data_IF_849819962212
#
_entry.id   IF_849819962212
#
_cell.length_a   1.000
_cell.length_b   1.000
_cell.length_c   1.000
_cell.angle_alpha   90.00
_cell.angle_beta   90.00
_cell.angle_gamma   90.00
#
_symmetry.space_group_name_H-M   'P 1'
#
loop_
_entity.id
_entity.type
_entity.pdbx_description
1 polymer ?
#
# COMPACT_ATOMS: atom_id res chain seq x y z
N UNK A 1 -12.69 8.46 3.04
CA UNK A 1 -11.74 8.71 1.91
C UNK A 1 -10.43 8.96 2.41
N UNK A 2 -9.06 8.43 2.32
CA UNK A 2 -8.20 8.45 2.28
C UNK A 2 -7.62 10.10 3.06
N UNK A 3 -8.21 10.97 1.60
CA UNK A 3 -7.65 12.21 2.11
C UNK A 3 -8.23 12.63 3.44
N UNK A 4 -9.62 12.41 3.95
CA UNK A 4 -10.03 13.36 5.23
C UNK A 4 -9.62 12.47 6.22
N UNK A 5 -9.05 11.23 6.09
CA UNK A 5 -7.90 10.87 7.25
C UNK A 5 -6.69 11.37 7.52
N UNK A 6 -6.13 11.27 6.26
CA UNK A 6 -5.04 12.09 6.68
C UNK A 6 -4.77 13.50 6.85
N UNK A 7 -5.40 14.00 6.33
CA UNK A 7 -6.10 15.92 6.15
C UNK A 7 -6.38 16.02 7.81
N UNK A 8 -6.75 14.93 8.60
CA UNK A 8 -6.75 15.07 9.95
C UNK A 8 -5.47 14.67 11.21
N UNK A 9 -5.00 13.93 10.64
CA UNK A 9 -3.91 13.50 10.97
C UNK A 9 -2.35 14.80 10.65
N UNK A 10 -2.57 15.23 9.32
CA UNK A 10 -1.80 16.64 9.05
C UNK A 10 -2.06 17.68 9.82
N UNK A 11 -3.41 18.08 10.44
CA UNK A 11 -3.30 19.02 11.50
C UNK A 11 -3.09 18.79 12.51
N UNK A 12 -2.93 17.54 12.79
CA UNK A 12 -2.45 16.88 14.37
C UNK A 12 -1.20 17.30 13.97
N UNK A 13 -0.45 16.87 13.30
CA UNK A 13 0.89 16.43 12.95
C UNK A 13 1.37 18.35 12.74
N UNK A 14 1.28 19.26 12.38
CA UNK A 14 1.20 20.52 12.33
C UNK A 14 1.77 21.22 13.32
N UNK A 15 0.13 20.84 14.95
CA UNK A 15 0.22 21.07 15.67
C UNK A 15 1.44 20.52 16.77
N UNK A 16 1.33 19.61 16.60
CA UNK A 16 2.93 19.33 17.47
C UNK A 16 4.31 19.28 16.80
N UNK A 17 4.39 19.62 15.38
CA UNK A 17 5.42 19.50 15.09
C UNK A 17 5.61 20.56 14.10
N UNK A 18 5.18 22.08 14.41
CA UNK A 18 5.21 23.59 13.10
C UNK A 18 6.09 23.43 11.88
N UNK A 19 6.98 22.94 12.45
CA UNK A 19 8.72 23.03 11.53
C UNK A 19 8.15 21.96 10.30
N UNK A 20 7.31 20.77 10.48
CA UNK A 20 7.61 20.14 9.74
C UNK A 20 6.03 20.41 8.65
N UNK A 21 5.79 20.15 7.28
CA UNK A 21 4.68 20.25 6.51
C UNK A 21 4.67 18.72 5.75
N UNK A 22 3.28 18.75 5.71
CA UNK A 22 2.73 17.67 5.25
C UNK A 22 1.96 17.53 3.44
N UNK A 23 3.02 17.12 2.44
CA UNK A 23 2.25 17.10 1.35
C UNK A 23 1.91 16.23 0.60
N UNK A 24 0.88 16.16 -0.26
CA UNK A 24 -0.67 15.60 -0.53
C UNK A 24 0.09 15.20 -2.30
N UNK A 25 -0.03 14.14 -2.78
CA UNK A 25 0.18 13.79 -4.18
C UNK A 25 -0.81 13.02 -4.23
N UNK A 26 -1.31 13.22 -5.38
CA UNK A 26 -2.26 12.17 -5.87
C UNK A 26 -2.15 11.00 -6.57
N UNK A 27 -2.77 10.02 -6.50
CA UNK A 27 -2.39 8.82 -7.34
C UNK A 27 -2.27 8.66 -8.69
N UNK A 28 -1.67 8.81 -9.29
CA UNK A 28 -1.84 8.21 -11.14
C UNK A 28 -3.13 6.83 -11.49
N UNK A 29 -4.23 7.60 -12.34
CA UNK A 29 -5.24 6.52 -12.38
C UNK A 29 -4.67 5.22 -12.49
N UNK A 30 -3.85 5.07 -13.29
CA UNK A 30 -3.13 3.85 -13.68
C UNK A 30 -3.23 2.99 -12.43
N UNK A 31 -2.77 3.46 -11.27
CA UNK A 31 -2.72 2.85 -9.76
C UNK A 31 -3.41 3.34 -9.01
N UNK A 32 -4.91 3.85 -9.35
CA UNK A 32 -5.80 4.15 -8.19
C UNK A 32 -6.44 2.77 -7.02
N UNK A 33 -6.32 1.51 -8.14
CA UNK A 33 -7.32 0.53 -7.88
C UNK A 33 -6.66 -0.42 -7.12
N UNK A 34 -5.16 0.32 -6.70
CA UNK A 34 -3.78 -0.41 -6.48
C UNK A 34 -4.09 -0.17 -4.75
N UNK A 35 -4.16 -1.66 -3.34
CA UNK A 35 -3.02 -1.11 -2.13
C UNK A 35 -2.78 -2.37 -1.89
N UNK A 36 -2.10 -2.68 -0.53
CA UNK A 36 -1.00 -3.69 -0.20
C UNK A 36 -2.48 -4.78 -0.12
N UNK A 37 -3.67 -4.37 0.23
CA UNK A 37 -4.59 -5.60 1.32
C UNK A 37 -4.98 -6.32 -0.20
N UNK A 38 -5.15 -5.79 -0.84
CA UNK A 38 -5.62 -6.84 -2.26
C UNK A 38 -4.40 -7.33 -2.81
N UNK A 39 -3.41 -6.88 -3.11
CA UNK A 39 -2.47 -7.48 -3.30
C UNK A 39 -1.82 -8.81 -2.73
N UNK A 40 -2.13 -8.96 -1.43
CA UNK A 40 -1.44 -10.27 -0.50
C UNK A 40 -2.97 -11.15 -0.66
N UNK A 41 -4.15 -10.52 -0.65
CA UNK A 41 -5.47 -11.13 -0.69
C UNK A 41 -4.75 -12.40 -2.11
N UNK A 42 -4.64 -11.78 -3.80
CA UNK A 42 -4.53 -12.41 -4.83
C UNK A 42 -3.41 -13.39 -4.40
N UNK A 43 -2.68 -12.72 -4.03
CA UNK A 43 -1.09 -13.69 -3.60
C UNK A 43 -1.22 -14.94 -2.78
N UNK A 44 -1.97 -14.83 -1.41
CA UNK A 44 -2.52 -16.04 -0.66
C UNK A 44 -3.39 -17.08 -1.62
N UNK A 45 -4.13 -16.45 -2.43
CA UNK A 45 -5.19 -17.31 -3.49
C UNK A 45 -4.24 -17.72 -4.67
N UNK A 46 -2.90 -17.74 -4.41
CA UNK A 46 -1.90 -18.31 -5.51
C UNK A 46 -2.26 -17.57 -7.10
N UNK A 47 -2.88 -16.04 -7.00
CA UNK A 47 -2.73 -15.13 -7.80
C UNK A 47 -1.54 -14.46 -8.51
N UNK A 48 -1.78 -14.46 -9.27
CA UNK A 48 -0.34 -13.68 -10.30
C UNK A 48 -0.55 -12.12 -9.94
N UNK A 49 0.68 -11.82 -9.45
CA UNK A 49 0.97 -10.29 -8.98
C UNK A 49 2.30 -9.75 -9.78
N UNK A 50 2.43 -10.21 -10.75
CA UNK A 50 3.65 -9.71 -11.24
C UNK A 50 3.72 -8.73 -11.88
N UNK A 51 2.20 -7.90 -12.09
CA UNK A 51 1.97 -6.21 -12.96
C UNK A 51 2.06 -5.61 -11.48
N UNK A 52 1.52 -5.97 -10.41
CA UNK A 52 0.95 -5.14 -9.34
C UNK A 52 2.10 -4.96 -8.53
N UNK A 53 3.62 -5.15 -8.75
CA UNK A 53 4.22 -5.40 -7.79
C UNK A 53 5.78 -5.62 -8.09
N UNK A 54 6.86 -5.02 -8.00
CA UNK A 54 8.24 -5.29 -8.09
C UNK A 54 8.73 -6.38 -7.82
N UNK A 55 9.41 -7.15 -8.54
CA UNK A 55 9.83 -8.76 -8.48
C UNK A 55 10.06 -9.36 -7.29
N UNK A 56 11.14 -8.20 -6.69
CA UNK A 56 11.80 -8.22 -5.42
C UNK A 56 10.54 -9.10 -4.27
N UNK A 57 9.17 -8.00 -4.88
CA UNK A 57 8.43 -8.37 -4.00
C UNK A 57 7.09 -9.86 -4.18
N UNK A 58 6.79 -9.15 -5.55
CA UNK A 58 5.86 -10.91 -5.61
C UNK A 58 6.78 -11.84 -5.33
N UNK A 59 8.51 -11.92 -5.36
CA UNK A 59 9.40 -13.25 -5.12
C UNK A 59 8.76 -13.98 -3.56
N UNK A 60 9.02 -12.66 -2.95
CA UNK A 60 8.94 -13.10 -1.11
C UNK A 60 7.72 -13.10 -0.99
N UNK A 61 6.20 -12.34 -1.18
CA UNK A 61 4.94 -12.74 -1.37
C UNK A 61 4.89 -14.05 -1.68
N UNK A 62 5.33 -14.73 -2.65
CA UNK A 62 5.29 -16.33 -3.46
C UNK A 62 5.53 -17.41 -2.19
N UNK A 63 7.22 -16.63 -1.84
CA UNK A 63 7.37 -17.64 -0.32
C UNK A 63 6.65 -17.79 0.56
N UNK A 64 6.11 -16.57 1.48
CA UNK A 64 5.25 -16.62 2.31
C UNK A 64 4.26 -17.07 2.44
N UNK A 65 3.20 -17.11 1.45
CA UNK A 65 1.78 -17.63 1.02
C UNK A 65 1.53 -19.26 0.59
N UNK A 66 3.04 -20.09 0.09
CA UNK A 66 3.00 -20.97 -1.00
C UNK A 66 3.66 -21.80 0.39
N UNK A 67 4.41 -21.93 1.02
CA UNK A 67 4.47 -22.28 2.05
C UNK A 67 3.85 -22.40 3.58
N UNK A 68 2.46 -21.94 3.55
CA UNK A 68 1.56 -21.67 4.83
C UNK A 68 0.38 -22.69 4.03
N UNK A 69 0.77 -23.54 3.55
CA UNK A 69 0.14 -24.74 2.77
C UNK A 69 0.53 -26.26 2.84
N UNK A 70 1.00 -26.31 4.15
CA UNK A 70 1.37 -27.35 4.42
C UNK A 70 0.93 -27.77 6.09
#
# INVERSE_FOLDING_TARGET
>A
SDFEHESQLALMNKRLAPEIETIFMVTCSKYSYLNSSIVKEIASLNGNISQLVPKIVEKKLNTLFINKKD
#
